data_IF_816417429287
#
_entry.id   IF_816417429287
#
_cell.length_a   1.000
_cell.length_b   1.000
_cell.length_c   1.000
_cell.angle_alpha   90.00
_cell.angle_beta   90.00
_cell.angle_gamma   90.00
#
_symmetry.space_group_name_H-M   'P 1'
#
loop_
_entity.id
_entity.type
_entity.pdbx_description
1 polymer ?
#
# COMPACT_ATOMS: atom_id res chain seq x y z
N UNK A 1 9.63 6.26 -14.65
CA UNK A 1 8.91 8.08 -14.20
C UNK A 1 7.39 7.86 -14.72
N UNK A 2 6.69 6.81 -14.36
CA UNK A 2 4.99 7.34 -14.79
C UNK A 2 4.99 8.08 -13.87
N UNK A 3 4.37 9.34 -13.99
CA UNK A 3 4.39 10.26 -12.88
C UNK A 3 2.36 9.78 -13.20
N UNK A 4 1.87 9.23 -11.81
CA UNK A 4 0.69 8.47 -11.70
C UNK A 4 -0.27 10.16 -11.86
N UNK A 5 -0.58 10.72 -12.48
CA UNK A 5 -1.96 11.76 -12.32
C UNK A 5 -2.89 11.39 -11.78
N UNK A 6 -3.23 10.88 -10.63
CA UNK A 6 -4.19 10.16 -10.01
C UNK A 6 -4.85 11.32 -9.94
N UNK A 7 -6.20 10.95 -9.55
CA UNK A 7 -7.48 12.13 -9.49
C UNK A 7 -7.32 12.88 -8.07
N UNK A 8 -6.49 12.86 -7.08
CA UNK A 8 -5.88 14.32 -6.29
C UNK A 8 -4.92 14.68 -7.38
N UNK A 9 -4.00 14.25 -8.09
CA UNK A 9 -3.74 15.45 -8.60
C UNK A 9 -3.91 16.48 -9.93
N UNK A 10 -4.72 15.73 -9.98
CA UNK A 10 -6.13 16.76 -11.38
C UNK A 10 -6.87 17.44 -10.08
N UNK A 11 -7.80 17.28 -9.06
CA UNK A 11 -8.21 18.00 -8.10
C UNK A 11 -7.35 19.22 -7.61
N UNK A 12 -6.58 18.69 -7.42
CA UNK A 12 -5.41 19.55 -6.59
C UNK A 12 -5.12 20.58 -7.34
N UNK A 13 -4.62 20.42 -9.02
CA UNK A 13 -4.44 21.38 -10.34
C UNK A 13 -5.73 22.45 -10.52
N UNK A 14 -7.00 21.67 -10.69
CA UNK A 14 -7.73 22.17 -10.90
C UNK A 14 -8.48 23.38 -9.67
N UNK A 15 -8.48 22.82 -8.69
CA UNK A 15 -8.63 23.97 -7.55
C UNK A 15 -7.33 24.96 -7.47
N UNK A 16 -6.47 24.96 -7.40
CA UNK A 16 -4.93 25.48 -7.64
C UNK A 16 -5.76 26.74 -8.46
N UNK A 17 -5.75 25.98 -9.68
CA UNK A 17 -6.37 27.11 -11.02
C UNK A 17 -7.79 27.69 -10.28
N UNK A 18 -8.51 27.18 -9.59
CA UNK A 18 -9.73 28.33 -9.01
C UNK A 18 -9.42 29.16 -8.16
N UNK A 19 -8.83 28.56 -7.13
CA UNK A 19 -8.00 29.53 -6.16
C UNK A 19 -7.24 30.70 -6.46
N UNK A 20 -6.09 30.65 -7.61
CA UNK A 20 -5.62 31.70 -8.44
C UNK A 20 -6.39 32.65 -9.00
N UNK A 21 -7.47 32.11 -9.71
CA UNK A 21 -8.22 32.98 -10.13
C UNK A 21 -9.27 33.56 -9.65
N UNK A 22 -9.65 33.17 -8.34
CA UNK A 22 -10.59 33.81 -7.40
C UNK A 22 -10.28 35.15 -6.51
N UNK A 23 -8.46 34.72 -6.34
CA UNK A 23 -7.29 35.59 -6.08
C UNK A 23 -7.25 36.81 -6.84
N UNK A 24 -7.01 36.58 -8.01
CA UNK A 24 -6.89 37.45 -9.16
C UNK A 24 -8.34 38.22 -9.32
N UNK A 25 -9.11 37.75 -8.96
CA UNK A 25 -10.58 38.31 -9.35
C UNK A 25 -10.72 39.56 -8.05
N UNK A 26 -10.18 39.09 -6.77
CA UNK A 26 -10.49 40.01 -5.43
C UNK A 26 -9.42 41.11 -5.41
N UNK A 27 -8.02 40.94 -6.23
CA UNK A 27 -7.32 41.78 -6.51
C UNK A 27 -7.99 43.06 -7.40
N UNK A 28 -8.14 42.52 -8.19
CA UNK A 28 -8.77 43.45 -9.64
C UNK A 28 -10.59 44.11 -8.80
N UNK A 29 -10.71 43.73 -7.99
CA UNK A 29 -12.14 44.46 -7.27
C UNK A 29 -13.34 43.99 -7.81
N UNK A 30 -13.42 42.76 -8.40
CA UNK A 30 -14.03 42.40 -9.24
C UNK A 30 -14.89 41.28 -8.60
N UNK A 31 -14.37 40.62 -7.71
CA UNK A 31 -15.70 39.78 -6.36
C UNK A 31 -15.79 40.46 -5.31
N UNK A 32 -17.20 39.88 -4.72
CA UNK A 32 -17.50 40.45 -3.01
C UNK A 32 -16.72 39.18 -2.31
N UNK A 33 -16.35 39.98 -1.18
CA UNK A 33 -15.99 39.10 -0.19
C UNK A 33 -16.75 37.98 0.48
N UNK A 34 -17.97 37.75 -0.13
CA UNK A 34 -19.15 36.58 -0.18
C UNK A 34 -18.39 35.75 -1.03
N UNK A 35 -17.92 35.90 -1.97
CA UNK A 35 -18.11 34.64 -3.31
C UNK A 35 -16.29 34.24 -2.66
N UNK A 36 -15.37 34.50 -2.36
CA UNK A 36 -14.31 34.94 -1.87
C UNK A 36 -14.23 33.58 -0.41
N UNK A 37 -15.36 33.83 0.40
CA UNK A 37 -15.68 33.01 1.25
C UNK A 37 -15.71 31.60 1.16
N UNK A 38 -16.83 31.67 0.39
CA UNK A 38 -17.50 30.47 -0.66
C UNK A 38 -16.35 29.42 -1.26
N UNK A 39 -15.39 30.20 -1.81
CA UNK A 39 -14.10 29.11 -2.74
C UNK A 39 -13.15 28.63 -1.76
N UNK A 40 -12.96 29.54 -0.58
CA UNK A 40 -12.22 29.06 0.24
C UNK A 40 -12.40 27.77 1.36
N UNK A 41 -14.02 27.92 1.49
CA UNK A 41 -14.51 27.34 2.40
C UNK A 41 -14.68 25.86 1.66
N UNK A 42 -14.90 25.77 0.06
CA UNK A 42 -15.59 24.49 -0.44
C UNK A 42 -13.92 23.96 -0.74
N UNK A 43 -13.23 24.71 -1.12
CA UNK A 43 -11.53 24.03 -0.87
C UNK A 43 -10.82 24.00 0.35
N UNK A 44 -11.19 24.37 1.16
CA UNK A 44 -10.76 23.64 2.51
C UNK A 44 -11.37 22.62 3.13
N UNK A 45 -12.80 22.37 2.64
CA UNK A 45 -13.52 21.13 2.52
C UNK A 45 -13.18 19.68 1.78
N UNK A 46 -12.57 20.37 0.25
CA UNK A 46 -12.20 18.85 -0.41
C UNK A 46 -10.86 18.69 0.13
N UNK A 47 -10.36 19.54 0.76
CA UNK A 47 -8.75 19.18 1.47
C UNK A 47 -8.79 18.46 2.24
N UNK A 48 -9.96 18.58 3.41
CA UNK A 48 -9.99 17.84 4.56
C UNK A 48 -10.50 16.47 4.12
N UNK A 49 -11.38 16.13 3.23
CA UNK A 49 -12.14 15.51 2.99
C UNK A 49 -11.38 14.23 2.13
N UNK A 50 -10.11 14.53 1.44
CA UNK A 50 -9.14 13.84 0.73
C UNK A 50 -8.12 13.30 1.30
N UNK A 51 -7.48 14.37 2.32
CA UNK A 51 -6.98 13.83 3.43
C UNK A 51 -7.20 13.02 4.78
N UNK A 52 -8.66 12.96 4.82
CA UNK A 52 -9.52 12.14 5.48
C UNK A 52 -9.03 10.87 5.01
N UNK A 53 -9.80 10.71 3.89
CA UNK A 53 -9.73 9.54 2.41
C UNK A 53 -8.19 8.83 2.69
N UNK A 54 -7.55 9.37 2.66
CA UNK A 54 -5.98 8.86 2.84
C UNK A 54 -5.76 8.73 3.81
N UNK A 55 -5.91 9.03 5.05
CA UNK A 55 -5.45 8.73 6.20
C UNK A 55 -6.73 7.40 6.49
N UNK A 56 -8.10 7.39 6.51
CA UNK A 56 -8.56 6.18 6.38
C UNK A 56 -7.79 4.96 5.41
N UNK A 57 -7.84 5.25 4.60
CA UNK A 57 -7.00 3.89 3.62
C UNK A 57 -5.63 4.05 3.87
N UNK A 58 -5.08 4.64 4.78
CA UNK A 58 -3.44 3.79 5.04
C UNK A 58 -3.63 3.34 6.67
N UNK A 59 -4.76 3.66 7.55
CA UNK A 59 -5.28 2.98 8.93
C UNK A 59 -5.95 1.62 8.71
N UNK A 60 -6.53 1.78 7.73
CA UNK A 60 -7.36 0.23 7.26
C UNK A 60 -6.50 -0.49 6.74
N UNK A 61 -5.05 -0.19 5.77
CA UNK A 61 -4.39 -0.73 5.17
C UNK A 61 -3.15 -1.55 6.38
N UNK A 62 -3.36 -0.56 6.92
CA UNK A 62 -1.95 -0.58 8.45
C UNK A 62 -2.48 -2.27 9.49
N UNK A 63 -3.97 -2.07 9.73
CA UNK A 63 -4.45 -2.72 10.37
C UNK A 63 -4.61 -4.07 9.97
N UNK A 64 -4.74 -4.15 8.45
CA UNK A 64 -5.11 -5.80 7.79
C UNK A 64 -4.04 -5.86 7.37
N UNK A 65 -2.64 -5.13 7.48
CA UNK A 65 -1.29 -6.12 7.06
C UNK A 65 -1.03 -6.24 8.40
N UNK A 66 -1.12 -5.60 9.39
CA UNK A 66 -1.22 -6.36 10.80
C UNK A 66 -1.61 -6.99 11.17
N UNK A 67 -2.77 -7.63 11.39
CA UNK A 67 -3.75 -8.76 11.40
C UNK A 67 -3.07 -9.85 10.75
N UNK A 68 -2.85 -9.85 9.41
CA UNK A 68 -1.84 -10.47 8.45
C UNK A 68 -0.44 -11.54 9.14
N UNK A 69 -0.25 -10.43 9.60
CA UNK A 69 1.66 -10.30 10.56
C UNK A 69 1.45 -10.95 11.70
N UNK A 70 0.36 -10.83 12.35
CA UNK A 70 0.18 -11.39 13.64
C UNK A 70 0.03 -13.26 13.27
N UNK A 71 -1.44 -13.54 12.28
CA UNK A 71 -1.20 -14.68 11.99
C UNK A 71 -0.48 -15.44 11.34
N UNK A 72 0.29 -14.62 10.23
CA UNK A 72 1.83 -15.93 9.56
C UNK A 72 2.46 -15.93 10.24
N UNK A 73 3.46 -14.78 11.37
CA UNK A 73 4.40 -14.61 12.44
C UNK A 73 3.91 -15.46 13.44
N UNK A 74 2.87 -15.97 13.70
CA UNK A 74 2.34 -16.44 15.13
C UNK A 74 2.40 -15.77 16.29
N UNK A 75 2.78 -14.43 16.12
CA UNK A 75 3.34 -13.53 17.39
C UNK A 75 2.36 -12.33 17.59
N UNK A 76 1.47 -12.47 18.90
CA UNK A 76 1.06 -12.04 19.23
C UNK A 76 0.95 -9.86 19.37
N UNK A 77 2.45 -9.92 19.52
CA UNK A 77 2.84 -8.62 19.57
C UNK A 77 3.43 -7.91 18.03
N UNK A 78 3.42 -8.65 16.96
CA UNK A 78 4.33 -7.88 15.56
C UNK A 78 2.83 -7.32 14.81
N UNK A 79 3.43 -6.16 13.86
CA UNK A 79 2.96 -4.88 13.34
C UNK A 79 3.73 -5.03 12.25
N UNK A 80 2.69 -4.69 11.29
CA UNK A 80 3.36 -4.36 9.94
C UNK A 80 3.35 -2.92 10.12
N UNK A 81 4.01 -2.31 9.72
CA UNK A 81 4.41 -0.81 8.97
C UNK A 81 4.73 -0.63 7.73
N UNK A 82 3.19 0.14 7.11
CA UNK A 82 3.30 0.99 5.90
C UNK A 82 3.87 2.10 5.91
N UNK A 83 4.99 1.72 4.83
CA UNK A 83 5.36 3.57 4.58
C UNK A 83 4.50 4.71 4.07
N UNK A 84 4.61 5.57 4.68
CA UNK A 84 4.20 6.78 4.00
C UNK A 84 4.60 7.09 2.85
N UNK A 85 4.01 7.39 2.05
CA UNK A 85 4.32 7.90 0.34
C UNK A 85 5.51 8.95 0.54
N UNK A 86 5.66 9.95 1.40
CA UNK A 86 6.93 11.05 2.00
C UNK A 86 8.16 10.23 2.17
N UNK A 87 7.81 9.68 3.42
CA UNK A 87 9.14 9.11 3.75
C UNK A 87 9.77 7.56 2.97
N UNK A 88 8.53 7.43 2.11
CA UNK A 88 8.81 6.23 1.17
C UNK A 88 9.89 6.75 0.00
N UNK A 89 9.70 7.78 -0.68
CA UNK A 89 10.47 8.83 -1.61
C UNK A 89 12.14 8.84 -0.92
N UNK A 90 12.14 9.01 0.33
CA UNK A 90 13.72 8.64 1.02
C UNK A 90 14.74 7.40 0.86
N UNK A 91 13.39 6.66 0.97
CA UNK A 91 14.18 5.22 0.97
C UNK A 91 14.60 4.48 -0.28
N UNK A 92 15.88 4.74 -0.36
CA UNK A 92 16.92 4.27 -1.95
C UNK A 92 16.86 2.58 -1.66
N UNK A 93 16.40 1.60 -0.91
CA UNK A 93 16.53 0.36 -0.66
C UNK A 93 15.84 0.04 -1.84
N UNK A 94 16.30 -1.28 -2.47
CA UNK A 94 15.55 -1.77 -3.71
C UNK A 94 14.47 -2.81 -3.45
N UNK A 95 14.03 -3.13 -1.60
CA UNK A 95 13.59 -4.01 -1.15
C UNK A 95 12.17 -3.56 -1.19
N UNK A 96 10.80 -4.12 -1.42
CA UNK A 96 9.57 -4.22 -1.06
C UNK A 96 8.58 -4.32 0.28
N UNK A 97 9.83 -4.68 1.05
CA UNK A 97 10.16 -4.70 2.37
C UNK A 97 10.85 -5.09 3.24
N UNK A 98 10.93 -5.00 4.69
CA UNK A 98 11.72 -5.64 5.12
C UNK A 98 11.25 -5.55 7.28
N UNK A 99 12.48 -6.59 7.31
CA UNK A 99 12.00 -6.52 9.20
C UNK A 99 13.75 -6.02 9.30
N UNK A 100 13.91 -5.29 10.13
CA UNK A 100 14.95 -4.84 10.85
C UNK A 100 15.52 -5.72 11.95
N UNK A 101 16.95 -6.32 12.73
CA UNK A 101 17.32 -7.04 13.51
C UNK A 101 16.78 -5.97 14.97
N UNK A 102 17.18 -4.42 15.35
CA UNK A 102 16.23 -3.89 16.13
C UNK A 102 15.34 -3.91 16.68
N UNK A 103 13.92 -4.15 15.61
CA UNK A 103 12.47 -4.10 15.78
C UNK A 103 12.05 -5.66 14.91
N UNK A 104 12.72 -6.51 15.47
CA UNK A 104 12.53 -8.39 14.90
C UNK A 104 10.82 -8.23 14.89
N UNK A 105 10.01 -7.50 15.80
CA UNK A 105 8.67 -7.81 15.58
C UNK A 105 7.93 -6.62 14.37
N UNK A 106 8.52 -6.26 13.89
CA UNK A 106 8.17 -5.09 13.02
C UNK A 106 8.32 -5.29 11.30
N UNK A 107 7.14 -5.73 10.70
CA UNK A 107 7.43 -6.09 8.81
C UNK A 107 7.42 -4.80 8.35
N UNK A 108 8.26 -3.44 7.87
CA UNK A 108 7.92 -2.47 7.19
C UNK A 108 7.95 -3.04 5.85
N UNK A 109 6.58 -1.96 5.55
CA UNK A 109 5.91 -2.50 4.14
C UNK A 109 6.24 -1.32 3.54
N UNK A 110 6.90 -1.12 1.87
CA UNK A 110 6.97 0.21 0.98
C UNK A 110 5.47 0.67 0.90
N UNK A 111 5.74 1.96 0.59
CA UNK A 111 4.43 3.09 -0.08
C UNK A 111 3.49 2.45 -1.04
N UNK A 112 4.43 2.14 -1.98
CA UNK A 112 3.80 1.00 -3.44
C UNK A 112 3.22 -0.42 -3.02
N UNK A 113 4.50 -1.25 -2.27
CA UNK A 113 3.41 -2.36 -1.40
C UNK A 113 1.70 -1.88 -1.04
N UNK A 114 1.99 -1.05 0.17
CA UNK A 114 0.47 -0.88 1.30
C UNK A 114 -0.25 0.01 -0.15
N UNK A 115 0.05 0.66 -1.34
CA UNK A 115 -1.09 1.03 -2.13
C UNK A 115 -1.65 -0.04 -2.76
N UNK A 116 -1.04 -1.18 -2.93
CA UNK A 116 -1.24 -2.22 -3.92
C UNK A 116 -2.04 -3.47 -2.81
N UNK A 117 -2.13 -3.42 -1.96
CA UNK A 117 -2.90 -4.10 -0.97
C UNK A 117 -4.15 -3.30 -0.80
N UNK A 118 -4.01 -2.18 -0.42
CA UNK A 118 -5.23 -0.91 -0.61
C UNK A 118 -5.89 -1.58 -1.85
N UNK A 119 -5.45 -1.34 -3.25
CA UNK A 119 -5.61 -1.93 -4.36
C UNK A 119 -6.81 -2.90 -4.91
N UNK A 120 -6.19 -3.76 -3.80
CA UNK A 120 -6.67 -5.12 -3.66
C UNK A 120 -7.47 -5.32 -2.47
N UNK A 121 -7.89 -5.19 -1.53
CA UNK A 121 -8.74 -4.85 -0.59
C UNK A 121 -9.71 -4.31 -1.30
N UNK A 122 -9.39 -3.45 -1.89
CA UNK A 122 -11.11 -2.46 -2.55
C UNK A 122 -11.00 -3.14 -4.36
N UNK A 123 -10.71 -4.62 -4.07
CA UNK A 123 -11.20 -4.80 -5.72
C UNK A 123 -11.95 -5.74 -5.48
N UNK A 124 -12.86 -6.15 -6.79
CA UNK A 124 -13.55 -7.36 -6.76
C UNK A 124 -13.03 -9.00 -6.16
N UNK A 125 -11.70 -9.09 -6.47
CA UNK A 125 -10.82 -9.87 -6.21
C UNK A 125 -11.06 -11.33 -7.38
N UNK A 126 -11.52 -10.58 -8.98
CA UNK A 126 -11.82 -11.72 -9.65
C UNK A 126 -10.63 -11.77 -10.84
N UNK A 127 -9.81 -10.26 -10.83
CA UNK A 127 -8.89 -10.27 -11.76
C UNK A 127 -7.53 -9.94 -11.43
N UNK A 128 -6.63 -10.17 -10.46
CA UNK A 128 -5.86 -10.01 -9.69
C UNK A 128 -4.46 -9.17 -10.53
N UNK A 129 -4.41 -8.26 -10.35
CA UNK A 129 -2.77 -7.67 -10.91
C UNK A 129 -1.75 -8.14 -10.21
N UNK A 130 -0.76 -8.35 -11.36
CA UNK A 130 0.99 -8.80 -10.67
C UNK A 130 1.64 -7.84 -9.56
N UNK A 131 1.00 -6.71 -9.50
CA UNK A 131 1.35 -6.00 -8.55
C UNK A 131 0.66 -6.11 -6.95
N UNK A 132 -0.78 -7.00 -6.97
CA UNK A 132 -1.61 -6.95 -6.09
C UNK A 132 -1.26 -8.49 -5.29
N UNK A 133 -0.57 -9.46 -6.53
CA UNK A 133 0.22 -10.48 -6.64
C UNK A 133 1.33 -10.16 -5.43
N UNK A 134 2.22 -9.48 -5.84
CA UNK A 134 3.45 -9.06 -5.56
C UNK A 134 3.46 -9.14 -4.17
N UNK A 135 2.29 -7.50 -4.06
CA UNK A 135 2.09 -7.38 -2.58
C UNK A 135 1.50 -8.18 -1.51
N UNK A 136 0.13 -9.42 -1.61
CA UNK A 136 0.14 -9.69 -1.05
C UNK A 136 0.89 -11.02 -0.31
N UNK A 137 2.05 -11.04 -1.30
CA UNK A 137 3.24 -12.03 -0.98
C UNK A 137 4.72 -11.69 -0.15
N UNK A 138 4.77 -10.52 -0.45
CA UNK A 138 5.75 -9.19 0.52
C UNK A 138 5.27 -9.37 1.79
N UNK A 139 3.74 -9.65 1.68
CA UNK A 139 3.56 -8.76 3.12
C UNK A 139 3.45 -10.66 4.17
N UNK A 140 2.90 -11.55 2.96
CA UNK A 140 3.44 -12.72 3.98
C UNK A 140 5.13 -13.21 3.96
N UNK A 141 5.99 -13.06 2.95
CA UNK A 141 7.14 -12.62 3.16
C UNK A 141 7.79 -12.33 4.19
N UNK A 142 7.37 -11.02 4.81
CA UNK A 142 8.04 -10.31 5.49
C UNK A 142 7.20 -10.54 7.10
N UNK A 143 6.00 -11.27 7.18
CA UNK A 143 5.75 -11.67 8.29
C UNK A 143 5.95 -13.48 8.56
N UNK A 144 6.72 -13.93 7.72
CA UNK A 144 7.75 -15.20 8.05
C UNK A 144 9.16 -14.62 8.23
N UNK A 145 9.66 -13.50 8.12
CA UNK A 145 10.60 -12.76 8.74
C UNK A 145 10.51 -12.25 10.61
N UNK A 146 9.01 -11.94 10.62
CA UNK A 146 8.67 -11.32 11.75
C UNK A 146 8.62 -12.70 12.50
N UNK A 147 8.10 -13.57 12.29
CA UNK A 147 7.94 -15.03 12.83
C UNK A 147 9.43 -15.97 12.93
N UNK A 148 10.64 -15.02 12.84
CA UNK A 148 11.90 -15.32 12.78
C UNK A 148 12.96 -16.58 12.22
N UNK A 149 12.47 -16.62 10.75
CA UNK A 149 13.07 -16.76 9.71
C UNK A 149 13.84 -15.80 9.16
N UNK A 150 15.03 -16.11 8.95
CA UNK A 150 16.16 -14.71 8.44
C UNK A 150 16.44 -15.34 6.80
N UNK A 151 16.77 -16.56 6.63
CA UNK A 151 17.03 -16.89 5.35
C UNK A 151 16.17 -16.67 4.50
N UNK A 152 16.83 -15.90 3.25
CA UNK A 152 15.67 -15.39 2.07
C UNK A 152 14.81 -16.18 1.43
N UNK A 153 15.51 -17.28 1.32
CA UNK A 153 15.10 -18.21 0.98
C UNK A 153 14.32 -19.48 0.82
N UNK A 154 14.81 -19.65 2.14
CA UNK A 154 13.61 -20.68 3.31
C UNK A 154 12.21 -19.28 3.50
N UNK A 155 12.35 -18.05 3.95
CA UNK A 155 11.21 -16.98 3.99
C UNK A 155 10.28 -17.01 2.70
N UNK A 156 11.07 -17.32 1.67
CA UNK A 156 10.05 -17.14 0.25
C UNK A 156 9.37 -18.45 0.08
N UNK A 157 10.54 -19.34 0.91
CA UNK A 157 9.35 -20.50 0.21
C UNK A 157 8.31 -20.67 1.36
N UNK A 158 8.12 -20.56 2.66
CA UNK A 158 7.16 -20.10 3.89
C UNK A 158 6.15 -20.07 2.98
N UNK A 159 6.75 -18.21 2.55
CA UNK A 159 6.01 -17.65 1.85
C UNK A 159 4.66 -17.55 1.20
N UNK A 160 5.19 -18.37 0.09
CA UNK A 160 4.81 -18.50 -0.81
C UNK A 160 3.66 -19.73 -0.20
N UNK A 161 3.98 -20.62 0.53
CA UNK A 161 2.86 -21.95 1.58
C UNK A 161 1.66 -20.83 2.37
N UNK A 162 2.03 -19.37 2.18
CA UNK A 162 1.36 -18.52 3.23
C UNK A 162 0.15 -17.67 1.87
N UNK A 163 0.56 -17.71 0.49
CA UNK A 163 0.12 -16.89 -0.18
C UNK A 163 -1.89 -17.09 -0.32
N UNK A 164 -2.16 -18.12 -0.61
CA UNK A 164 -3.04 -18.68 -0.75
C UNK A 164 -4.37 -17.96 0.65
N UNK A 165 -3.52 -18.56 1.96
CA UNK A 165 -4.08 -18.41 2.92
C UNK A 165 -4.24 -16.65 3.62
N UNK A 166 -3.23 -16.11 2.90
CA UNK A 166 -3.28 -14.57 3.20
C UNK A 166 -4.33 -13.85 2.22
N UNK A 167 -4.46 -14.58 0.79
CA UNK A 167 -5.08 -13.56 0.04
C UNK A 167 -6.63 -13.99 0.59
N UNK A 168 -7.39 -15.09 1.71
CA UNK A 168 -8.24 -15.51 2.01
C UNK A 168 -8.89 -14.95 3.02
N UNK A 169 -7.61 -14.45 3.96
CA UNK A 169 -7.90 -13.47 5.10
C UNK A 169 -8.33 -11.86 4.55
N UNK A 170 -7.77 -11.78 3.59
CA UNK A 170 -7.62 -10.88 2.70
C UNK A 170 -9.15 -10.45 1.71
N UNK A 171 -9.84 -11.40 1.83
CA UNK A 171 -11.24 -11.52 1.24
C UNK A 171 -11.61 -12.06 -0.29
N UNK A 172 -10.38 -13.22 -0.48
CA UNK A 172 -10.29 -13.95 -1.25
C UNK A 172 -11.42 -14.99 -1.35
N UNK A 173 -12.32 -15.78 -2.05
CA UNK A 173 -12.50 -17.17 -2.15
C UNK A 173 -11.20 -18.08 -2.48
N UNK A 174 -11.73 -19.03 -2.11
CA UNK A 174 -10.80 -20.24 -2.33
C UNK A 174 -9.95 -20.68 -3.64
N UNK A 175 -10.92 -20.60 -4.66
CA UNK A 175 -10.79 -20.11 -5.82
C UNK A 175 -9.83 -19.13 -6.57
N UNK A 176 -9.95 -18.31 -6.16
CA UNK A 176 -8.82 -17.27 -6.29
C UNK A 176 -7.67 -16.75 -5.70
N UNK A 177 -8.04 -17.74 -4.51
CA UNK A 177 -6.71 -17.33 -3.51
C UNK A 177 -5.86 -18.64 -3.88
N UNK A 178 -5.71 -19.61 -4.14
CA UNK A 178 -4.97 -20.58 -5.36
C UNK A 178 -4.58 -20.29 -6.58
N UNK A 179 -5.39 -19.66 -7.43
CA UNK A 179 -4.91 -18.84 -8.52
C UNK A 179 -3.93 -17.77 -8.26
N UNK A 180 -3.95 -17.17 -7.26
CA UNK A 180 -2.71 -16.04 -6.79
C UNK A 180 -1.68 -16.92 -6.19
N UNK A 181 -2.06 -17.83 -5.69
CA UNK A 181 -0.52 -18.39 -5.17
C UNK A 181 -0.10 -19.42 -6.59
N UNK A 182 -0.64 -19.59 -6.93
CA UNK A 182 -0.05 -20.02 -8.38
C UNK A 182 0.84 -18.93 -9.26
N UNK A 183 -0.07 -18.27 -9.62
CA UNK A 183 0.42 -17.24 -10.45
C UNK A 183 1.75 -16.40 -9.65
N UNK A 184 1.86 -16.36 -8.63
CA UNK A 184 2.97 -16.17 -7.72
C UNK A 184 4.12 -16.98 -8.51
N UNK A 185 3.93 -18.41 -8.05
CA UNK A 185 5.03 -19.78 -8.15
C UNK A 185 5.28 -19.61 -9.28
N UNK A 186 4.80 -19.44 -10.68
CA UNK A 186 4.66 -19.55 -11.77
C UNK A 186 5.15 -18.46 -12.37
N UNK A 187 5.03 -17.16 -11.95
CA UNK A 187 5.58 -15.70 -12.93
C UNK A 187 6.32 -14.68 -12.20
N UNK A 188 6.09 -15.15 -11.02
CA UNK A 188 7.17 -13.98 -10.11
C UNK A 188 8.49 -15.07 -9.77
N UNK A 189 8.29 -15.70 -8.92
CA UNK A 189 9.33 -16.77 -8.29
C UNK A 189 10.56 -17.12 -9.38
N UNK A 190 10.26 -17.36 -10.56
CA UNK A 190 11.47 -17.89 -11.39
C UNK A 190 12.15 -16.81 -11.59
N UNK A 191 11.69 -15.47 -11.75
CA UNK A 191 12.43 -14.71 -11.93
C UNK A 191 13.61 -13.52 -10.59
N UNK A 192 12.95 -14.17 -9.68
CA UNK A 192 13.96 -13.88 -8.32
C UNK A 192 15.26 -14.16 -8.36
N UNK A 193 15.50 -13.24 -7.96
CA UNK A 193 17.28 -13.09 -7.58
C UNK A 193 17.69 -15.04 -6.84
N UNK A 194 18.84 -15.46 -6.84
CA UNK A 194 19.29 -16.67 -6.21
C UNK A 194 19.08 -16.72 -4.82
N UNK A 195 19.78 -15.65 -4.34
CA UNK A 195 19.44 -15.77 -2.80
C UNK A 195 17.51 -15.91 -2.20
N UNK A 196 17.12 -15.82 -3.24
CA UNK A 196 15.38 -15.70 -2.83
C UNK A 196 14.99 -17.60 -3.42
N UNK A 197 15.59 -17.84 -4.27
CA UNK A 197 15.32 -19.33 -4.62
C UNK A 197 15.70 -20.27 -4.24
N UNK A 198 15.37 -21.85 -4.27
CA UNK A 198 16.19 -22.86 -3.79
C UNK A 198 15.46 -23.32 -2.41
N UNK A 199 15.26 -22.75 -1.85
CA UNK A 199 14.45 -22.54 -0.22
C UNK A 199 13.50 -24.11 -0.10
N UNK A 200 12.68 -23.72 -1.44
CA UNK A 200 12.08 -25.60 -1.70
C UNK A 200 12.32 -25.94 -2.95
#
# INVERSE_FOLDING_TARGET
MRLDVGVLTVVTVLLVLLATRAGVRLVRGRASSWGVGVVAVVWWTVLAAAAGLAEAEHQVTQQLATSVTVMVSGRPGAVARCARRTTDMLDVSGNAGSVSWDTPDVARLRADTCAALWSWVMSDKTHPTTDQVVALHVLAHEAVHVGGERAEAATECAAMGWDATVARALGASDAVAQQIAASYRQQVYPTMPDEYRGGC
#
